data_IF_365549235151
#
_entry.id   IF_365549235151
#
_cell.length_a   1.000
_cell.length_b   1.000
_cell.length_c   1.000
_cell.angle_alpha   90.00
_cell.angle_beta   90.00
_cell.angle_gamma   90.00
#
_symmetry.space_group_name_H-M   'P 1'
#
loop_
_entity.id
_entity.type
_entity.pdbx_description
1 polymer ?
2 non-polymer ?
3 non-polymer ?
4 water ?
#
# COMPACT_ATOMS: atom_id res chain seq x y z
N UNK A 13 -16.03 10.26 -27.25
CA UNK A 13 -15.83 11.73 -27.38
C UNK A 13 -14.34 12.00 -27.60
N UNK A 14 -14.02 13.04 -28.35
CA UNK A 14 -12.63 13.40 -28.61
C UNK A 14 -12.08 14.17 -27.43
N UNK A 15 -10.75 14.35 -27.38
CA UNK A 15 -10.12 15.08 -26.28
C UNK A 15 -10.38 16.57 -26.31
N UNK A 16 -10.46 17.17 -25.13
CA UNK A 16 -10.64 18.60 -25.03
C UNK A 16 -9.23 19.10 -25.21
N UNK A 17 -9.03 20.10 -26.07
CA UNK A 17 -7.69 20.62 -26.32
C UNK A 17 -7.54 22.09 -26.02
N UNK A 18 -6.65 22.43 -25.07
CA UNK A 18 -6.40 23.83 -24.74
C UNK A 18 -5.09 24.21 -25.41
N UNK A 19 -5.19 24.82 -26.58
CA UNK A 19 -3.99 25.21 -27.29
C UNK A 19 -3.27 26.35 -26.60
N UNK A 20 -2.06 26.62 -27.09
CA UNK A 20 -1.21 27.70 -26.58
C UNK A 20 -0.51 28.31 -27.79
N UNK A 21 -0.14 29.61 -27.68
CA UNK A 21 0.55 30.28 -28.79
C UNK A 21 1.95 29.72 -28.94
N UNK A 22 2.35 29.38 -30.17
CA UNK A 22 3.68 28.81 -30.42
C UNK A 22 3.97 27.71 -29.40
N UNK A 23 3.00 26.82 -29.19
CA UNK A 23 3.14 25.72 -28.24
C UNK A 23 4.46 24.96 -28.43
N UNK A 24 5.21 24.76 -27.35
CA UNK A 24 6.46 24.00 -27.47
C UNK A 24 6.52 22.86 -26.44
N UNK A 25 5.37 22.60 -25.82
CA UNK A 25 5.24 21.52 -24.82
C UNK A 25 3.79 21.09 -24.77
N UNK A 26 3.55 19.90 -24.25
CA UNK A 26 2.20 19.40 -24.14
C UNK A 26 1.99 18.55 -22.89
N UNK A 27 0.89 18.81 -22.19
CA UNK A 27 0.53 18.03 -21.01
C UNK A 27 -0.75 17.29 -21.32
N UNK A 28 -0.72 15.96 -21.16
CA UNK A 28 -1.89 15.10 -21.39
C UNK A 28 -2.37 14.67 -20.02
N UNK A 29 -3.56 15.15 -19.67
CA UNK A 29 -4.14 14.96 -18.34
C UNK A 29 -5.39 14.10 -18.34
N UNK A 30 -5.34 12.98 -17.64
CA UNK A 30 -6.48 12.07 -17.57
C UNK A 30 -7.27 12.15 -16.28
N UNK A 31 -8.59 12.22 -16.45
CA UNK A 31 -9.51 12.29 -15.33
C UNK A 31 -9.63 10.89 -14.68
N UNK A 32 -10.35 10.84 -13.57
CA UNK A 32 -10.55 9.60 -12.84
C UNK A 32 -11.82 8.82 -13.24
N UNK A 33 -12.01 7.70 -12.56
CA UNK A 33 -13.14 6.82 -12.80
C UNK A 33 -14.47 7.57 -12.84
N UNK A 34 -15.24 7.30 -13.89
CA UNK A 34 -16.56 7.90 -14.07
C UNK A 34 -16.63 9.38 -14.43
N UNK A 35 -15.49 10.06 -14.46
CA UNK A 35 -15.53 11.50 -14.72
C UNK A 35 -15.61 11.94 -16.19
N UNK A 36 -15.65 13.26 -16.37
CA UNK A 36 -15.74 13.88 -17.69
C UNK A 36 -14.44 14.59 -18.02
N UNK A 37 -14.10 14.62 -19.30
CA UNK A 37 -12.90 15.30 -19.77
C UNK A 37 -12.83 16.77 -19.35
N UNK A 38 -13.97 17.41 -19.07
CA UNK A 38 -13.98 18.83 -18.67
C UNK A 38 -13.64 19.02 -17.20
N UNK A 39 -13.61 17.90 -16.46
CA UNK A 39 -13.29 17.88 -15.03
C UNK A 39 -12.07 18.74 -14.69
N UNK A 40 -11.00 18.55 -15.45
CA UNK A 40 -9.76 19.28 -15.22
C UNK A 40 -9.49 20.52 -16.07
N UNK A 41 -10.50 20.98 -16.78
CA UNK A 41 -10.33 22.16 -17.62
C UNK A 41 -9.90 23.39 -16.81
N UNK A 42 -10.56 23.64 -15.67
CA UNK A 42 -10.18 24.82 -14.85
C UNK A 42 -8.73 24.69 -14.36
N UNK A 43 -8.34 23.46 -14.04
CA UNK A 43 -6.97 23.20 -13.57
C UNK A 43 -5.99 23.51 -14.69
N UNK A 44 -6.31 23.02 -15.89
CA UNK A 44 -5.48 23.21 -17.09
C UNK A 44 -5.32 24.70 -17.40
N UNK A 45 -6.43 25.44 -17.35
CA UNK A 45 -6.40 26.88 -17.63
C UNK A 45 -5.56 27.60 -16.57
N UNK A 46 -5.66 27.17 -15.32
CA UNK A 46 -4.87 27.78 -14.25
C UNK A 46 -3.38 27.55 -14.52
N UNK A 47 -3.03 26.33 -14.92
CA UNK A 47 -1.65 25.98 -15.19
C UNK A 47 -1.14 26.66 -16.49
N UNK A 48 -2.02 26.94 -17.44
CA UNK A 48 -1.59 27.59 -18.67
C UNK A 48 -1.10 29.00 -18.32
N UNK A 49 -1.58 29.55 -17.19
CA UNK A 49 -1.13 30.88 -16.75
C UNK A 49 0.33 30.71 -16.37
N UNK A 50 0.64 29.60 -15.73
CA UNK A 50 1.99 29.29 -15.30
C UNK A 50 2.90 28.94 -16.48
N UNK A 51 2.34 28.25 -17.47
CA UNK A 51 3.07 27.77 -18.65
C UNK A 51 2.37 28.25 -19.91
N UNK A 52 2.64 29.49 -20.32
CA UNK A 52 1.98 30.04 -21.51
C UNK A 52 2.25 29.42 -22.88
N UNK A 53 3.24 28.55 -23.00
CA UNK A 53 3.50 27.91 -24.30
C UNK A 53 3.25 26.40 -24.23
N UNK A 54 2.50 25.97 -23.22
CA UNK A 54 2.20 24.55 -23.05
C UNK A 54 0.76 24.25 -23.41
N UNK A 55 0.58 23.28 -24.30
CA UNK A 55 -0.75 22.84 -24.74
C UNK A 55 -1.25 21.79 -23.75
N UNK A 56 -2.56 21.71 -23.53
CA UNK A 56 -3.13 20.71 -22.64
C UNK A 56 -4.14 19.87 -23.41
N UNK A 57 -4.08 18.55 -23.21
CA UNK A 57 -5.00 17.63 -23.87
C UNK A 57 -5.66 16.81 -22.78
N UNK A 58 -6.98 16.89 -22.70
CA UNK A 58 -7.75 16.18 -21.70
C UNK A 58 -8.66 15.18 -22.40
N UNK A 59 -8.21 13.92 -22.54
CA UNK A 59 -9.03 12.91 -23.20
C UNK A 59 -10.22 12.43 -22.35
N UNK A 60 -11.17 11.79 -23.01
CA UNK A 60 -12.37 11.26 -22.35
C UNK A 60 -12.27 9.73 -22.30
N UNK A 61 -12.43 9.15 -21.11
CA UNK A 61 -12.40 7.70 -20.97
C UNK A 61 -13.69 7.19 -21.61
N UNK A 62 -13.63 6.07 -22.33
CA UNK A 62 -14.82 5.51 -22.97
C UNK A 62 -15.75 4.96 -21.92
N UNK A 63 -17.03 4.86 -22.27
CA UNK A 63 -18.00 4.32 -21.33
C UNK A 63 -17.95 2.81 -21.41
N UNK A 64 -17.57 2.17 -20.31
CA UNK A 64 -17.49 0.70 -20.26
C UNK A 64 -18.05 0.18 -18.93
N UNK A 65 -18.24 -1.13 -18.85
CA UNK A 65 -18.75 -1.72 -17.63
C UNK A 65 -17.63 -1.78 -16.61
N UNK A 66 -17.99 -1.50 -15.37
CA UNK A 66 -17.08 -1.51 -14.24
C UNK A 66 -17.62 -2.54 -13.26
N UNK A 67 -16.95 -3.68 -13.19
CA UNK A 67 -17.34 -4.78 -12.32
C UNK A 67 -17.57 -4.39 -10.85
N UNK A 68 -16.52 -3.91 -10.20
CA UNK A 68 -16.61 -3.56 -8.80
C UNK A 68 -17.81 -2.69 -8.40
N UNK A 69 -18.47 -2.05 -9.36
CA UNK A 69 -19.61 -1.21 -9.02
C UNK A 69 -20.97 -1.85 -9.23
N UNK A 70 -21.01 -3.03 -9.82
CA UNK A 70 -22.28 -3.68 -10.07
C UNK A 70 -22.40 -3.96 -11.56
N UNK A 71 -21.33 -3.69 -12.28
CA UNK A 71 -21.33 -3.94 -13.71
C UNK A 71 -21.91 -2.78 -14.50
N UNK A 72 -22.26 -1.69 -13.83
CA UNK A 72 -22.82 -0.55 -14.52
C UNK A 72 -21.77 0.07 -15.46
N UNK A 73 -22.24 0.66 -16.55
CA UNK A 73 -21.38 1.30 -17.54
C UNK A 73 -21.20 2.79 -17.24
N UNK A 74 -19.95 3.21 -17.23
CA UNK A 74 -19.60 4.61 -16.95
C UNK A 74 -18.21 4.83 -17.55
N UNK A 75 -17.78 6.11 -17.67
CA UNK A 75 -16.45 6.40 -18.20
C UNK A 75 -15.43 5.64 -17.32
N UNK A 76 -14.59 4.82 -17.95
CA UNK A 76 -13.59 4.04 -17.23
C UNK A 76 -12.41 3.72 -18.11
N UNK A 77 -11.20 3.92 -17.59
CA UNK A 77 -9.99 3.64 -18.35
C UNK A 77 -9.65 2.14 -18.30
N UNK A 78 -10.23 1.42 -17.35
CA UNK A 78 -9.98 -0.02 -17.23
C UNK A 78 -10.86 -0.62 -16.15
N UNK A 79 -11.31 -1.86 -16.36
CA UNK A 79 -12.18 -2.49 -15.37
C UNK A 79 -11.47 -2.76 -14.03
N UNK A 80 -12.18 -2.49 -12.95
CA UNK A 80 -11.67 -2.72 -11.60
C UNK A 80 -12.53 -3.88 -11.08
N UNK A 81 -11.94 -5.10 -10.88
CA UNK A 81 -12.67 -6.30 -10.46
C UNK A 81 -12.99 -6.46 -8.99
N UNK A 82 -12.26 -5.78 -8.12
CA UNK A 82 -12.49 -5.89 -6.69
C UNK A 82 -11.89 -4.69 -6.02
N UNK A 83 -12.28 -4.44 -4.77
CA UNK A 83 -11.74 -3.32 -4.04
C UNK A 83 -10.37 -3.70 -3.50
N UNK A 84 -10.17 -5.00 -3.32
CA UNK A 84 -8.88 -5.52 -2.85
C UNK A 84 -8.79 -6.92 -3.43
N UNK A 85 -7.64 -7.28 -4.04
CA UNK A 85 -6.41 -6.51 -4.23
C UNK A 85 -6.60 -5.41 -5.26
N UNK A 86 -5.88 -4.31 -5.09
CA UNK A 86 -5.94 -3.19 -6.02
C UNK A 86 -5.39 -3.67 -7.35
N UNK A 87 -4.58 -4.73 -7.31
CA UNK A 87 -3.99 -5.31 -8.49
C UNK A 87 -5.01 -6.03 -9.39
N UNK A 88 -6.23 -6.27 -8.89
CA UNK A 88 -7.24 -6.99 -9.66
C UNK A 88 -7.95 -6.12 -10.69
N UNK A 89 -7.29 -5.90 -11.82
CA UNK A 89 -7.84 -5.06 -12.86
C UNK A 89 -7.81 -5.78 -14.20
N UNK A 90 -8.44 -5.18 -15.20
CA UNK A 90 -8.42 -5.73 -16.55
C UNK A 90 -7.21 -5.06 -17.21
N UNK A 91 -6.10 -5.77 -17.32
CA UNK A 91 -4.91 -5.17 -17.89
C UNK A 91 -5.02 -4.91 -19.39
N UNK A 92 -5.89 -5.64 -20.09
CA UNK A 92 -6.05 -5.41 -21.51
C UNK A 92 -6.71 -4.06 -21.73
N UNK A 93 -7.73 -3.76 -20.92
CA UNK A 93 -8.38 -2.46 -21.07
C UNK A 93 -7.37 -1.37 -20.68
N UNK A 94 -6.57 -1.64 -19.65
CA UNK A 94 -5.57 -0.66 -19.22
C UNK A 94 -4.62 -0.37 -20.37
N UNK A 95 -4.20 -1.42 -21.07
CA UNK A 95 -3.29 -1.23 -22.20
C UNK A 95 -3.94 -0.52 -23.38
N UNK A 96 -5.24 -0.76 -23.58
CA UNK A 96 -5.96 -0.09 -24.65
C UNK A 96 -5.93 1.42 -24.31
N UNK A 97 -6.18 1.75 -23.05
CA UNK A 97 -6.15 3.15 -22.62
C UNK A 97 -4.75 3.72 -22.80
N UNK A 98 -3.74 2.96 -22.38
CA UNK A 98 -2.35 3.40 -22.54
C UNK A 98 -2.09 3.66 -24.03
N UNK A 99 -2.62 2.81 -24.92
CA UNK A 99 -2.43 3.01 -26.35
C UNK A 99 -3.11 4.30 -26.83
N UNK A 100 -4.21 4.66 -26.21
CA UNK A 100 -4.89 5.90 -26.60
C UNK A 100 -4.00 7.07 -26.24
N UNK A 101 -3.32 6.95 -25.10
CA UNK A 101 -2.42 8.00 -24.66
C UNK A 101 -1.21 8.04 -25.59
N UNK A 102 -0.71 6.86 -25.96
CA UNK A 102 0.47 6.79 -26.83
C UNK A 102 0.15 7.41 -28.20
N UNK A 103 -1.07 7.22 -28.67
CA UNK A 103 -1.47 7.80 -29.93
C UNK A 103 -1.40 9.35 -29.81
N UNK A 104 -1.84 9.89 -28.67
CA UNK A 104 -1.80 11.35 -28.49
C UNK A 104 -0.34 11.83 -28.41
N UNK A 105 0.49 11.07 -27.71
CA UNK A 105 1.91 11.43 -27.61
C UNK A 105 2.54 11.39 -29.00
N UNK A 106 2.28 10.32 -29.76
CA UNK A 106 2.84 10.19 -31.10
C UNK A 106 2.43 11.39 -31.98
N UNK A 107 1.17 11.79 -31.88
CA UNK A 107 0.68 12.92 -32.67
C UNK A 107 1.42 14.21 -32.35
N UNK A 108 1.66 14.46 -31.05
CA UNK A 108 2.38 15.67 -30.63
C UNK A 108 3.82 15.65 -31.12
N UNK A 109 4.46 14.48 -31.07
CA UNK A 109 5.83 14.41 -31.54
C UNK A 109 5.86 14.66 -33.05
N UNK A 110 4.88 14.13 -33.77
CA UNK A 110 4.83 14.34 -35.21
C UNK A 110 4.66 15.83 -35.52
N UNK A 111 4.06 16.57 -34.58
CA UNK A 111 3.86 18.00 -34.75
C UNK A 111 5.08 18.78 -34.33
N UNK A 112 6.12 18.10 -33.89
CA UNK A 112 7.33 18.82 -33.49
C UNK A 112 7.56 19.06 -32.01
N UNK A 113 6.66 18.62 -31.14
CA UNK A 113 6.88 18.82 -29.70
C UNK A 113 7.88 17.75 -29.26
N UNK A 114 8.95 18.18 -28.59
CA UNK A 114 9.97 17.23 -28.14
C UNK A 114 9.37 16.29 -27.09
N UNK A 115 9.81 15.02 -27.10
CA UNK A 115 9.31 14.05 -26.12
C UNK A 115 9.64 14.54 -24.71
N UNK A 116 10.79 15.18 -24.58
CA UNK A 116 11.24 15.73 -23.30
C UNK A 116 10.32 16.81 -22.78
N UNK A 117 9.45 17.32 -23.65
CA UNK A 117 8.51 18.38 -23.24
C UNK A 117 7.06 17.96 -23.32
N UNK A 118 6.84 16.65 -23.18
CA UNK A 118 5.51 16.07 -23.14
C UNK A 118 5.42 15.44 -21.74
N UNK A 119 4.48 15.90 -20.96
CA UNK A 119 4.30 15.40 -19.60
C UNK A 119 2.92 14.82 -19.44
N UNK A 120 2.83 13.65 -18.80
CA UNK A 120 1.55 12.98 -18.59
C UNK A 120 1.08 13.29 -17.17
N UNK A 121 -0.23 13.37 -16.98
CA UNK A 121 -0.83 13.67 -15.68
C UNK A 121 -2.08 12.85 -15.57
N UNK A 122 -2.41 12.42 -14.35
CA UNK A 122 -3.60 11.66 -14.14
C UNK A 122 -4.06 11.74 -12.70
N UNK A 123 -5.37 11.74 -12.49
CA UNK A 123 -5.99 11.77 -11.18
C UNK A 123 -6.60 10.39 -11.02
N UNK A 124 -6.30 9.75 -9.90
CA UNK A 124 -6.80 8.42 -9.57
C UNK A 124 -6.65 7.40 -10.73
N UNK A 125 -7.75 6.81 -11.20
CA UNK A 125 -7.67 5.82 -12.29
C UNK A 125 -6.83 6.38 -13.44
N UNK A 126 -7.03 7.64 -13.78
CA UNK A 126 -6.26 8.24 -14.84
C UNK A 126 -4.78 8.26 -14.49
N UNK A 127 -4.47 8.40 -13.19
CA UNK A 127 -3.07 8.38 -12.77
C UNK A 127 -2.44 7.00 -12.96
N UNK A 128 -3.21 5.95 -12.73
CA UNK A 128 -2.68 4.59 -12.92
C UNK A 128 -2.36 4.38 -14.40
N UNK A 129 -3.18 4.96 -15.28
CA UNK A 129 -2.93 4.84 -16.71
C UNK A 129 -1.64 5.56 -17.11
N UNK A 130 -1.47 6.82 -16.73
CA UNK A 130 -0.24 7.52 -17.14
C UNK A 130 1.03 6.95 -16.53
N UNK A 131 0.96 6.46 -15.29
CA UNK A 131 2.14 5.85 -14.69
C UNK A 131 2.48 4.60 -15.50
N UNK A 132 1.46 3.82 -15.86
CA UNK A 132 1.69 2.61 -16.66
C UNK A 132 2.27 2.98 -18.05
N UNK A 133 1.69 4.00 -18.66
CA UNK A 133 2.13 4.41 -19.99
C UNK A 133 3.61 4.78 -20.00
N UNK A 134 3.97 5.69 -19.10
CA UNK A 134 5.36 6.18 -19.03
C UNK A 134 6.39 5.19 -18.56
N UNK A 135 6.03 4.32 -17.61
CA UNK A 135 7.01 3.41 -17.05
C UNK A 135 6.92 1.93 -17.36
N UNK A 136 5.83 1.49 -17.98
CA UNK A 136 5.70 0.08 -18.32
C UNK A 136 5.54 -0.15 -19.84
N UNK A 137 5.13 0.87 -20.58
CA UNK A 137 4.83 0.64 -21.98
C UNK A 137 5.53 1.49 -23.05
N UNK A 138 5.43 2.81 -22.96
CA UNK A 138 6.04 3.67 -23.99
C UNK A 138 7.56 3.59 -23.93
N UNK A 139 8.16 3.23 -25.06
CA UNK A 139 9.62 3.07 -25.16
C UNK A 139 10.42 4.36 -25.00
N UNK A 140 9.96 5.43 -25.64
CA UNK A 140 10.62 6.72 -25.55
C UNK A 140 10.31 7.41 -24.21
N UNK A 141 11.34 7.74 -23.42
CA UNK A 141 11.06 8.41 -22.15
C UNK A 141 10.46 9.80 -22.31
N UNK A 142 9.48 10.10 -21.46
CA UNK A 142 8.78 11.37 -21.50
C UNK A 142 9.40 12.45 -20.62
N UNK A 143 8.86 13.66 -20.69
CA UNK A 143 9.36 14.77 -19.89
C UNK A 143 9.01 14.69 -18.41
N UNK A 144 8.03 13.85 -18.06
CA UNK A 144 7.66 13.73 -16.65
C UNK A 144 6.25 13.22 -16.43
N UNK A 145 5.93 12.88 -15.19
CA UNK A 145 4.60 12.39 -14.82
C UNK A 145 4.07 13.06 -13.54
N UNK A 146 2.79 13.45 -13.56
CA UNK A 146 2.11 14.02 -12.40
C UNK A 146 1.07 12.96 -11.99
N UNK A 147 1.19 12.44 -10.78
CA UNK A 147 0.30 11.40 -10.28
C UNK A 147 -0.48 11.90 -9.08
N UNK A 148 -1.73 12.29 -9.29
CA UNK A 148 -2.57 12.82 -8.23
C UNK A 148 -3.54 11.81 -7.62
N UNK A 149 -3.48 11.62 -6.30
CA UNK A 149 -4.40 10.73 -5.57
C UNK A 149 -4.61 9.42 -6.34
N UNK A 150 -3.50 8.77 -6.69
CA UNK A 150 -3.57 7.60 -7.53
C UNK A 150 -2.78 6.43 -6.99
N UNK A 151 -2.60 5.42 -7.83
CA UNK A 151 -1.84 4.23 -7.47
C UNK A 151 -1.34 3.63 -8.78
N UNK A 152 -0.52 2.58 -8.70
CA UNK A 152 0.05 1.94 -9.90
C UNK A 152 0.12 0.44 -9.69
N UNK A 153 -1.00 -0.25 -9.88
CA UNK A 153 -1.07 -1.70 -9.71
C UNK A 153 -0.07 -2.50 -10.53
N UNK A 154 0.23 -2.03 -11.75
CA UNK A 154 1.16 -2.75 -12.60
C UNK A 154 2.63 -2.49 -12.25
N UNK A 155 2.91 -1.74 -11.20
CA UNK A 155 4.32 -1.51 -10.84
C UNK A 155 4.93 -2.72 -10.18
N UNK A 156 4.13 -3.77 -10.01
CA UNK A 156 4.65 -5.01 -9.45
C UNK A 156 5.67 -5.58 -10.45
N UNK A 157 5.48 -5.30 -11.75
CA UNK A 157 6.39 -5.78 -12.78
C UNK A 157 7.27 -4.65 -13.34
N UNK A 158 7.51 -3.63 -12.54
CA UNK A 158 8.33 -2.49 -12.93
C UNK A 158 9.74 -2.98 -13.20
N UNK A 159 10.29 -2.68 -14.38
CA UNK A 159 11.64 -3.14 -14.71
C UNK A 159 12.27 -2.13 -15.65
N UNK A 160 12.74 -1.03 -15.09
CA UNK A 160 13.29 0.06 -15.85
C UNK A 160 14.71 -0.07 -16.38
N UNK A 161 14.92 0.43 -17.58
CA UNK A 161 16.23 0.46 -18.19
C UNK A 161 16.73 1.84 -17.78
N UNK A 162 17.99 2.17 -18.11
CA UNK A 162 18.51 3.47 -17.72
C UNK A 162 17.75 4.66 -18.27
N UNK A 163 17.32 4.57 -19.52
CA UNK A 163 16.62 5.70 -20.13
C UNK A 163 15.31 6.11 -19.44
N UNK A 164 14.55 5.16 -18.90
CA UNK A 164 13.31 5.52 -18.23
C UNK A 164 13.54 6.06 -16.83
N UNK A 165 14.73 5.83 -16.29
CA UNK A 165 15.00 6.33 -14.96
C UNK A 165 15.11 7.85 -14.98
N UNK A 166 15.30 8.42 -16.18
CA UNK A 166 15.44 9.87 -16.31
C UNK A 166 14.12 10.65 -16.23
N UNK A 167 12.99 9.95 -16.23
CA UNK A 167 11.68 10.61 -16.17
C UNK A 167 11.30 11.07 -14.75
N UNK A 168 11.23 12.40 -14.53
CA UNK A 168 10.89 12.88 -13.19
C UNK A 168 9.39 12.71 -12.90
N UNK A 169 9.06 12.47 -11.63
CA UNK A 169 7.67 12.26 -11.21
C UNK A 169 7.33 13.00 -9.92
N UNK A 170 6.14 13.58 -9.88
CA UNK A 170 5.64 14.24 -8.68
C UNK A 170 4.36 13.49 -8.28
N UNK A 171 4.34 12.99 -7.05
CA UNK A 171 3.20 12.26 -6.51
C UNK A 171 2.46 13.17 -5.53
N UNK A 172 1.14 13.27 -5.69
CA UNK A 172 0.32 14.11 -4.82
C UNK A 172 -0.82 13.27 -4.25
N UNK A 173 -1.17 13.49 -2.98
CA UNK A 173 -2.23 12.73 -2.36
C UNK A 173 -2.86 13.41 -1.14
N UNK A 174 -4.15 13.22 -0.94
CA UNK A 174 -4.81 13.77 0.24
C UNK A 174 -4.59 12.74 1.34
N UNK A 175 -4.11 13.16 2.51
CA UNK A 175 -3.85 12.20 3.60
C UNK A 175 -5.15 11.60 4.16
N UNK A 176 -6.28 12.20 3.84
CA UNK A 176 -7.57 11.72 4.32
C UNK A 176 -8.34 10.99 3.22
N UNK A 177 -7.68 10.69 2.12
CA UNK A 177 -8.34 10.02 1.00
C UNK A 177 -9.08 8.72 1.38
N UNK A 178 -10.38 8.70 1.18
CA UNK A 178 -11.16 7.52 1.52
C UNK A 178 -11.55 6.70 0.29
N UNK A 179 -10.91 6.94 -0.84
CA UNK A 179 -11.20 6.19 -2.08
C UNK A 179 -9.93 5.45 -2.49
N UNK A 180 -8.84 6.18 -2.69
CA UNK A 180 -7.57 5.58 -3.01
C UNK A 180 -6.71 5.80 -1.77
N UNK A 181 -6.33 4.72 -1.11
CA UNK A 181 -5.53 4.82 0.10
C UNK A 181 -4.21 5.53 -0.15
N UNK A 182 -3.88 6.53 0.67
CA UNK A 182 -2.63 7.29 0.55
C UNK A 182 -1.44 6.33 0.56
N UNK A 183 -1.62 5.19 1.21
CA UNK A 183 -0.54 4.20 1.26
C UNK A 183 -0.32 3.56 -0.11
N UNK A 184 -1.38 3.42 -0.88
CA UNK A 184 -1.23 2.84 -2.22
C UNK A 184 -0.56 3.92 -3.07
N UNK A 185 -0.90 5.17 -2.82
CA UNK A 185 -0.25 6.24 -3.55
C UNK A 185 1.24 6.24 -3.25
N UNK A 186 1.59 6.09 -1.96
CA UNK A 186 3.02 6.09 -1.58
C UNK A 186 3.76 4.88 -2.14
N UNK A 187 3.05 3.76 -2.28
CA UNK A 187 3.65 2.54 -2.80
C UNK A 187 4.12 2.72 -4.25
N UNK A 188 3.40 3.51 -5.04
CA UNK A 188 3.78 3.77 -6.43
C UNK A 188 5.07 4.60 -6.40
N UNK A 189 5.07 5.64 -5.56
CA UNK A 189 6.24 6.50 -5.40
C UNK A 189 7.44 5.68 -4.95
N UNK A 190 7.25 4.81 -3.96
CA UNK A 190 8.34 3.99 -3.46
C UNK A 190 8.91 3.01 -4.49
N UNK A 191 8.07 2.44 -5.36
CA UNK A 191 8.54 1.48 -6.37
C UNK A 191 9.44 2.15 -7.42
N UNK A 192 9.11 3.38 -7.78
CA UNK A 192 9.92 4.11 -8.76
C UNK A 192 11.22 4.53 -8.06
N UNK A 193 11.09 5.00 -6.83
CA UNK A 193 12.26 5.42 -6.07
C UNK A 193 13.24 4.26 -5.97
N UNK A 194 12.72 3.08 -5.65
CA UNK A 194 13.57 1.92 -5.53
C UNK A 194 14.30 1.64 -6.85
N UNK A 195 13.75 2.09 -7.97
CA UNK A 195 14.44 1.83 -9.23
C UNK A 195 15.26 2.97 -9.80
N UNK A 196 15.62 3.92 -8.95
CA UNK A 196 16.45 5.02 -9.36
C UNK A 196 15.77 6.19 -10.04
N UNK A 197 14.47 6.33 -9.84
CA UNK A 197 13.73 7.43 -10.46
C UNK A 197 13.68 8.60 -9.49
N UNK A 198 13.75 9.82 -10.04
CA UNK A 198 13.68 11.04 -9.24
C UNK A 198 12.20 11.25 -8.93
N UNK A 199 11.81 11.09 -7.68
CA UNK A 199 10.40 11.27 -7.32
C UNK A 199 10.20 12.30 -6.24
N UNK A 200 9.05 12.95 -6.26
CA UNK A 200 8.73 13.92 -5.24
C UNK A 200 7.42 13.47 -4.62
N UNK A 201 7.17 13.88 -3.39
CA UNK A 201 5.95 13.54 -2.70
C UNK A 201 5.37 14.73 -1.94
N UNK A 202 4.06 14.96 -2.08
CA UNK A 202 3.38 16.05 -1.34
C UNK A 202 1.99 15.61 -0.93
N UNK A 203 1.71 15.55 0.38
CA UNK A 203 0.35 15.20 0.73
C UNK A 203 -0.32 16.42 1.35
N UNK A 204 -1.64 16.38 1.45
CA UNK A 204 -2.38 17.52 1.95
C UNK A 204 -3.50 17.04 2.83
N UNK A 205 -3.91 17.88 3.81
CA UNK A 205 -4.99 17.52 4.73
C UNK A 205 -6.35 17.60 4.02
N UNK A 206 -6.56 16.69 3.09
CA UNK A 206 -7.80 16.68 2.34
C UNK A 206 -8.12 15.26 1.97
N UNK A 207 -9.27 15.08 1.31
CA UNK A 207 -9.73 13.78 0.88
C UNK A 207 -9.39 13.50 -0.58
N UNK A 208 -10.25 12.76 -1.26
CA UNK A 208 -10.05 12.39 -2.65
C UNK A 208 -10.47 13.58 -3.50
N UNK A 209 -9.58 14.55 -3.66
CA UNK A 209 -9.95 15.74 -4.41
C UNK A 209 -8.70 16.46 -4.82
N UNK A 210 -8.88 17.67 -5.34
CA UNK A 210 -7.79 18.52 -5.77
C UNK A 210 -7.97 19.86 -5.05
N UNK A 211 -6.86 20.49 -4.66
CA UNK A 211 -6.93 21.78 -3.97
C UNK A 211 -6.11 22.81 -4.72
N UNK A 212 -6.39 24.08 -4.49
CA UNK A 212 -5.65 25.14 -5.17
C UNK A 212 -4.16 25.12 -4.74
N UNK A 213 -3.91 24.83 -3.47
CA UNK A 213 -2.52 24.77 -2.99
C UNK A 213 -1.81 23.69 -3.81
N UNK A 214 -2.49 22.55 -3.98
CA UNK A 214 -1.96 21.44 -4.75
C UNK A 214 -1.64 21.90 -6.19
N UNK A 215 -2.53 22.69 -6.78
CA UNK A 215 -2.29 23.15 -8.14
C UNK A 215 -1.13 24.13 -8.20
N UNK A 216 -0.97 24.96 -7.16
CA UNK A 216 0.17 25.90 -7.12
C UNK A 216 1.46 25.08 -7.05
N UNK A 217 1.47 24.03 -6.22
CA UNK A 217 2.69 23.21 -6.10
C UNK A 217 3.01 22.52 -7.42
N UNK A 218 1.99 22.06 -8.12
CA UNK A 218 2.21 21.40 -9.41
C UNK A 218 2.78 22.42 -10.43
N UNK A 219 2.25 23.65 -10.42
CA UNK A 219 2.75 24.68 -11.33
C UNK A 219 4.24 24.96 -11.11
N UNK A 220 4.66 25.04 -9.85
CA UNK A 220 6.07 25.30 -9.55
C UNK A 220 6.95 24.13 -10.00
N UNK A 221 6.45 22.91 -9.87
CA UNK A 221 7.22 21.73 -10.27
C UNK A 221 7.39 21.72 -11.79
N UNK A 222 6.33 22.08 -12.49
CA UNK A 222 6.33 22.12 -13.95
C UNK A 222 7.20 23.26 -14.50
N UNK A 223 7.10 24.43 -13.87
CA UNK A 223 7.88 25.59 -14.29
C UNK A 223 9.37 25.22 -14.25
N UNK A 224 9.77 24.38 -13.29
CA UNK A 224 11.17 23.99 -13.21
C UNK A 224 11.57 23.06 -14.34
N UNK A 225 10.61 22.39 -14.96
CA UNK A 225 10.94 21.45 -16.01
C UNK A 225 10.54 21.79 -17.42
N UNK A 226 9.82 22.90 -17.60
CA UNK A 226 9.40 23.32 -18.93
C UNK A 226 9.87 24.72 -19.29
N UNK B 13 -11.70 -12.80 28.32
CA UNK B 13 -11.16 -14.20 28.35
C UNK B 13 -9.64 -14.16 28.50
N UNK B 14 -9.10 -15.11 29.25
CA UNK B 14 -7.67 -15.20 29.45
C UNK B 14 -7.07 -15.88 28.23
N UNK B 15 -5.74 -15.81 28.07
CA UNK B 15 -5.14 -16.40 26.88
C UNK B 15 -5.07 -17.91 26.99
N UNK B 16 -5.22 -18.52 25.80
CA UNK B 16 -5.01 -19.97 25.68
C UNK B 16 -3.52 -20.30 25.71
N UNK B 17 -3.11 -21.16 26.54
CA UNK B 17 -1.68 -21.44 26.67
C UNK B 17 -1.32 -22.88 26.37
N UNK B 18 -0.46 -23.08 25.38
CA UNK B 18 0.00 -24.42 25.02
C UNK B 18 1.41 -24.56 25.57
N UNK B 19 1.51 -25.14 26.77
CA UNK B 19 2.79 -25.28 27.39
C UNK B 19 3.68 -26.29 26.67
N UNK B 20 4.96 -26.29 27.04
CA UNK B 20 5.91 -27.23 26.47
C UNK B 20 6.83 -27.70 27.60
N UNK B 21 7.38 -28.91 27.45
CA UNK B 21 8.29 -29.46 28.47
C UNK B 21 9.64 -28.73 28.37
N UNK B 22 10.23 -28.37 29.52
CA UNK B 22 11.52 -27.66 29.50
C UNK B 22 11.41 -26.45 28.58
N UNK B 23 10.28 -25.74 28.62
CA UNK B 23 10.07 -24.58 27.74
C UNK B 23 11.21 -23.57 27.81
N UNK B 24 11.79 -23.23 26.67
CA UNK B 24 12.87 -22.25 26.66
C UNK B 24 12.63 -21.15 25.63
N UNK B 25 11.41 -21.09 25.10
CA UNK B 25 11.04 -20.08 24.12
C UNK B 25 9.55 -19.89 24.19
N UNK B 26 9.07 -18.76 23.69
CA UNK B 26 7.64 -18.48 23.70
C UNK B 26 7.18 -17.71 22.47
N UNK B 27 6.06 -18.16 21.90
CA UNK B 27 5.46 -17.47 20.77
C UNK B 27 4.07 -17.00 21.22
N UNK B 28 3.83 -15.69 21.08
CA UNK B 28 2.56 -15.07 21.45
C UNK B 28 1.91 -14.74 20.11
N UNK B 29 0.81 -15.43 19.81
CA UNK B 29 0.13 -15.36 18.52
C UNK B 29 -1.26 -14.72 18.64
N UNK B 30 -1.48 -13.61 17.93
CA UNK B 30 -2.75 -12.90 17.97
C UNK B 30 -3.62 -13.13 16.75
N UNK B 31 -4.90 -13.42 17.01
CA UNK B 31 -5.88 -13.66 15.97
C UNK B 31 -6.29 -12.33 15.34
N UNK B 32 -7.12 -12.39 14.30
CA UNK B 32 -7.56 -11.18 13.63
C UNK B 32 -8.90 -10.64 14.11
N UNK B 33 -9.38 -9.59 13.46
CA UNK B 33 -10.62 -8.94 13.82
C UNK B 33 -11.80 -9.89 13.98
N UNK B 34 -12.49 -9.76 15.11
CA UNK B 34 -13.66 -10.59 15.39
C UNK B 34 -13.44 -12.05 15.71
N UNK B 35 -12.20 -12.53 15.68
CA UNK B 35 -11.97 -13.96 15.91
C UNK B 35 -11.82 -14.40 17.35
N UNK B 36 -11.62 -15.71 17.52
CA UNK B 36 -11.49 -16.32 18.84
C UNK B 36 -10.06 -16.77 19.06
N UNK B 37 -9.62 -16.74 20.32
CA UNK B 37 -8.28 -17.17 20.69
C UNK B 37 -8.00 -18.61 20.23
N UNK B 38 -9.04 -19.42 20.08
CA UNK B 38 -8.85 -20.82 19.67
C UNK B 38 -8.58 -20.96 18.17
N UNK B 39 -8.81 -19.88 17.43
CA UNK B 39 -8.60 -19.84 15.97
C UNK B 39 -7.27 -20.48 15.52
N UNK B 40 -6.20 -20.13 16.20
CA UNK B 40 -4.89 -20.63 15.85
C UNK B 40 -4.34 -21.79 16.67
N UNK B 41 -5.19 -22.41 17.46
CA UNK B 41 -4.75 -23.54 18.26
C UNK B 41 -4.18 -24.66 17.38
N UNK B 42 -4.88 -25.02 16.29
CA UNK B 42 -4.35 -26.09 15.45
C UNK B 42 -2.99 -25.71 14.85
N UNK B 43 -2.85 -24.44 14.50
CA UNK B 43 -1.59 -23.94 13.95
C UNK B 43 -0.48 -24.07 15.01
N UNK B 44 -0.78 -23.63 16.22
CA UNK B 44 0.17 -23.68 17.32
C UNK B 44 0.59 -25.13 17.61
N UNK B 45 -0.38 -26.05 17.63
CA UNK B 45 -0.07 -27.47 17.90
C UNK B 45 0.81 -28.02 16.77
N UNK B 46 0.53 -27.62 15.52
CA UNK B 46 1.33 -28.08 14.40
C UNK B 46 2.77 -27.58 14.53
N UNK B 47 2.93 -26.33 14.95
CA UNK B 47 4.27 -25.74 15.12
C UNK B 47 5.00 -26.29 16.36
N UNK B 48 4.25 -26.73 17.36
CA UNK B 48 4.92 -27.28 18.53
C UNK B 48 5.60 -28.60 18.13
N UNK B 49 5.15 -29.22 17.03
CA UNK B 49 5.79 -30.46 16.55
C UNK B 49 7.17 -30.05 16.03
N UNK B 50 7.23 -28.90 15.39
CA UNK B 50 8.49 -28.39 14.85
C UNK B 50 9.40 -27.86 15.97
N UNK B 51 8.78 -27.29 17.00
CA UNK B 51 9.49 -26.67 18.13
C UNK B 51 8.99 -27.26 19.44
N UNK B 52 9.51 -28.43 19.84
CA UNK B 52 9.06 -29.08 21.08
C UNK B 52 9.30 -28.41 22.42
N UNK B 53 10.12 -27.36 22.48
CA UNK B 53 10.36 -26.66 23.75
C UNK B 53 9.83 -25.22 23.71
N UNK B 54 8.97 -24.94 22.75
CA UNK B 54 8.41 -23.60 22.61
C UNK B 54 6.97 -23.56 23.08
N UNK B 55 6.70 -22.65 24.01
CA UNK B 55 5.36 -22.46 24.55
C UNK B 55 4.60 -21.48 23.63
N UNK B 56 3.29 -21.66 23.51
CA UNK B 56 2.48 -20.76 22.66
C UNK B 56 1.41 -20.12 23.54
N UNK B 57 1.22 -18.81 23.36
CA UNK B 57 0.21 -18.06 24.11
C UNK B 57 -0.68 -17.40 23.06
N UNK B 58 -1.96 -17.72 23.09
CA UNK B 58 -2.94 -17.18 22.15
C UNK B 58 -3.97 -16.37 22.94
N UNK B 59 -3.75 -15.06 23.05
CA UNK B 59 -4.67 -14.18 23.78
C UNK B 59 -5.97 -13.89 23.03
N UNK B 60 -6.97 -13.45 23.77
CA UNK B 60 -8.28 -13.11 23.20
C UNK B 60 -8.44 -11.59 23.16
N UNK B 61 -8.78 -11.03 22.01
CA UNK B 61 -9.02 -9.58 21.90
C UNK B 61 -10.31 -9.27 22.66
N UNK B 62 -10.36 -8.14 23.37
CA UNK B 62 -11.58 -7.82 24.10
C UNK B 62 -12.67 -7.47 23.11
N UNK B 63 -13.91 -7.62 23.56
CA UNK B 63 -15.05 -7.31 22.71
C UNK B 63 -15.32 -5.83 22.80
N UNK B 64 -15.17 -5.12 21.69
CA UNK B 64 -15.46 -3.68 21.71
C UNK B 64 -16.05 -3.21 20.39
N UNK B 65 -16.54 -1.98 20.37
CA UNK B 65 -17.18 -1.45 19.19
C UNK B 65 -16.18 -1.23 18.05
N UNK B 66 -16.63 -1.59 16.85
CA UNK B 66 -15.84 -1.43 15.63
C UNK B 66 -16.64 -0.51 14.69
N UNK B 67 -16.13 0.70 14.52
CA UNK B 67 -16.77 1.71 13.69
C UNK B 67 -17.09 1.33 12.23
N UNK B 68 -16.08 0.92 11.48
CA UNK B 68 -16.30 0.57 10.08
C UNK B 68 -17.36 -0.48 9.82
N UNK B 69 -17.82 -1.15 10.86
CA UNK B 69 -18.82 -2.18 10.65
C UNK B 69 -20.26 -1.79 10.97
N UNK B 70 -20.43 -0.64 11.60
CA UNK B 70 -21.76 -0.20 11.97
C UNK B 70 -21.80 0.05 13.48
N UNK B 71 -20.62 0.03 14.08
CA UNK B 71 -20.54 0.26 15.51
C UNK B 71 -20.82 -1.00 16.31
N UNK B 72 -21.01 -2.13 15.64
CA UNK B 72 -21.27 -3.38 16.35
C UNK B 72 -20.05 -3.80 17.17
N UNK B 73 -20.32 -4.50 18.27
CA UNK B 73 -19.30 -4.98 19.19
C UNK B 73 -18.85 -6.41 18.89
N UNK B 74 -17.54 -6.60 18.86
CA UNK B 74 -16.97 -7.90 18.57
C UNK B 74 -15.50 -7.90 19.00
N UNK B 75 -14.86 -9.07 19.06
CA UNK B 75 -13.45 -9.11 19.45
C UNK B 75 -12.69 -8.18 18.48
N UNK B 76 -11.92 -7.25 19.02
CA UNK B 76 -11.15 -6.30 18.22
C UNK B 76 -10.00 -5.73 19.03
N UNK B 77 -8.82 -5.69 18.42
CA UNK B 77 -7.63 -5.17 19.08
C UNK B 77 -7.60 -3.63 19.04
N UNK B 78 -8.35 -3.01 18.13
CA UNK B 78 -8.38 -1.55 18.02
C UNK B 78 -9.44 -1.14 17.01
N UNK B 79 -10.09 -0.01 17.25
CA UNK B 79 -11.14 0.46 16.34
C UNK B 79 -10.58 0.81 14.98
N UNK B 80 -11.33 0.48 13.94
CA UNK B 80 -10.98 0.77 12.55
C UNK B 80 -12.08 1.73 12.10
N UNK B 81 -11.71 3.00 11.89
CA UNK B 81 -12.67 4.05 11.55
C UNK B 81 -13.14 4.13 10.10
N UNK B 82 -12.36 3.58 9.18
CA UNK B 82 -12.74 3.64 7.77
C UNK B 82 -11.98 2.56 7.04
N UNK B 83 -12.42 2.24 5.83
CA UNK B 83 -11.76 1.22 5.05
C UNK B 83 -10.53 1.84 4.39
N UNK B 84 -10.59 3.16 4.20
CA UNK B 84 -9.47 3.90 3.63
C UNK B 84 -9.57 5.29 4.23
N UNK B 85 -8.45 5.85 4.73
CA UNK B 85 -7.08 5.31 4.81
C UNK B 85 -6.99 4.20 5.85
N UNK B 86 -6.10 3.25 5.61
CA UNK B 86 -5.89 2.14 6.52
C UNK B 86 -5.32 2.72 7.83
N UNK B 87 -4.72 3.91 7.71
CA UNK B 87 -4.15 4.60 8.86
C UNK B 87 -5.21 5.13 9.83
N UNK B 88 -6.47 5.17 9.41
CA UNK B 88 -7.53 5.70 10.28
C UNK B 88 -7.95 4.70 11.36
N UNK B 89 -7.16 4.63 12.44
CA UNK B 89 -7.44 3.71 13.53
C UNK B 89 -7.44 4.42 14.86
N UNK B 90 -7.93 3.73 15.90
CA UNK B 90 -7.91 4.28 17.25
C UNK B 90 -6.56 3.83 17.81
N UNK B 91 -5.58 4.73 17.79
CA UNK B 91 -4.27 4.38 18.27
C UNK B 91 -4.18 4.09 19.77
N UNK B 92 -5.11 4.65 20.56
CA UNK B 92 -5.11 4.40 22.00
C UNK B 92 -5.52 2.95 22.26
N UNK B 93 -6.51 2.44 21.52
CA UNK B 93 -6.90 1.04 21.70
C UNK B 93 -5.74 0.15 21.23
N UNK B 94 -5.09 0.55 20.12
CA UNK B 94 -3.95 -0.23 19.63
C UNK B 94 -2.86 -0.30 20.70
N UNK B 95 -2.53 0.82 21.32
CA UNK B 95 -1.51 0.79 22.37
C UNK B 95 -1.97 0.00 23.60
N UNK B 96 -3.26 0.02 23.89
CA UNK B 96 -3.77 -0.76 25.03
C UNK B 96 -3.50 -2.23 24.70
N UNK B 97 -3.81 -2.65 23.49
CA UNK B 97 -3.57 -4.04 23.06
C UNK B 97 -2.08 -4.34 23.09
N UNK B 98 -1.28 -3.40 22.61
CA UNK B 98 0.18 -3.59 22.65
C UNK B 98 0.59 -3.76 24.12
N UNK B 99 -0.04 -3.02 25.05
CA UNK B 99 0.33 -3.20 26.46
C UNK B 99 -0.04 -4.58 26.98
N UNK B 100 -1.13 -5.13 26.45
CA UNK B 100 -1.54 -6.48 26.86
C UNK B 100 -0.47 -7.49 26.43
N UNK B 101 0.09 -7.28 25.25
CA UNK B 101 1.11 -8.15 24.74
C UNK B 101 2.39 -7.94 25.56
N UNK B 102 2.69 -6.68 25.90
CA UNK B 102 3.89 -6.36 26.69
C UNK B 102 3.82 -7.07 28.05
N UNK B 103 2.63 -7.11 28.64
CA UNK B 103 2.46 -7.77 29.92
C UNK B 103 2.77 -9.28 29.78
N UNK B 104 2.35 -9.90 28.67
CA UNK B 104 2.64 -11.32 28.45
C UNK B 104 4.16 -11.53 28.24
N UNK B 105 4.78 -10.62 27.51
CA UNK B 105 6.22 -10.71 27.28
C UNK B 105 6.95 -10.56 28.62
N UNK B 106 6.55 -9.56 29.41
CA UNK B 106 7.21 -9.33 30.70
C UNK B 106 7.06 -10.56 31.60
N UNK B 107 5.89 -11.18 31.56
CA UNK B 107 5.66 -12.37 32.39
C UNK B 107 6.59 -13.53 31.97
N UNK B 108 6.78 -13.72 30.67
CA UNK B 108 7.67 -14.80 30.19
C UNK B 108 9.12 -14.51 30.57
N UNK B 109 9.55 -13.26 30.46
CA UNK B 109 10.91 -12.93 30.84
C UNK B 109 11.10 -13.18 32.34
N UNK B 110 10.10 -12.84 33.14
CA UNK B 110 10.22 -13.05 34.58
C UNK B 110 10.36 -14.54 34.90
N UNK B 111 9.88 -15.39 34.00
CA UNK B 111 9.96 -16.83 34.20
C UNK B 111 11.26 -17.37 33.67
N UNK B 112 12.07 -16.50 33.06
CA UNK B 112 13.35 -16.95 32.56
C UNK B 112 13.47 -17.23 31.08
N UNK B 113 12.45 -16.88 30.30
CA UNK B 113 12.52 -17.07 28.84
C UNK B 113 13.27 -15.84 28.33
N UNK B 114 14.36 -16.07 27.62
CA UNK B 114 15.16 -14.96 27.10
C UNK B 114 14.36 -14.18 26.05
N UNK B 115 14.52 -12.86 26.05
CA UNK B 115 13.80 -12.00 25.11
C UNK B 115 14.11 -12.42 23.68
N UNK B 116 15.33 -12.88 23.46
CA UNK B 116 15.77 -13.35 22.16
C UNK B 116 14.97 -14.57 21.71
N UNK B 117 14.30 -15.22 22.66
CA UNK B 117 13.54 -16.43 22.33
C UNK B 117 12.04 -16.26 22.53
N UNK B 118 11.59 -15.01 22.41
CA UNK B 118 10.18 -14.69 22.49
C UNK B 118 9.90 -14.08 21.11
N UNK B 119 8.96 -14.68 20.40
CA UNK B 119 8.59 -14.24 19.07
C UNK B 119 7.10 -13.90 19.04
N UNK B 120 6.77 -12.78 18.40
CA UNK B 120 5.37 -12.38 18.30
C UNK B 120 4.84 -12.78 16.93
N UNK B 121 3.55 -13.06 16.85
CA UNK B 121 2.94 -13.46 15.59
C UNK B 121 1.54 -12.91 15.57
N UNK B 122 1.05 -12.57 14.38
CA UNK B 122 -0.29 -12.06 14.27
C UNK B 122 -0.85 -12.20 12.86
N UNK B 123 -2.16 -12.41 12.77
CA UNK B 123 -2.86 -12.51 11.50
C UNK B 123 -3.75 -11.28 11.44
N UNK B 124 -3.72 -10.58 10.30
CA UNK B 124 -4.46 -9.33 10.06
C UNK B 124 -4.35 -8.32 11.20
N UNK B 125 -5.48 -7.92 11.78
CA UNK B 125 -5.47 -6.94 12.86
C UNK B 125 -4.45 -7.34 13.93
N UNK B 126 -4.40 -8.63 14.25
CA UNK B 126 -3.47 -9.10 15.25
C UNK B 126 -2.03 -8.87 14.79
N UNK B 127 -1.79 -8.95 13.48
CA UNK B 127 -0.45 -8.72 12.96
C UNK B 127 -0.05 -7.25 13.08
N UNK B 128 -1.01 -6.34 12.92
CA UNK B 128 -0.71 -4.92 13.05
C UNK B 128 -0.31 -4.62 14.51
N UNK B 129 -0.92 -5.34 15.44
CA UNK B 129 -0.60 -5.18 16.87
C UNK B 129 0.82 -5.64 17.20
N UNK B 130 1.22 -6.83 16.75
CA UNK B 130 2.56 -7.31 17.07
C UNK B 130 3.66 -6.52 16.36
N UNK B 131 3.39 -6.09 15.13
CA UNK B 131 4.39 -5.29 14.43
C UNK B 131 4.56 -3.97 15.19
N UNK B 132 3.45 -3.38 15.64
CA UNK B 132 3.53 -2.14 16.40
C UNK B 132 4.24 -2.37 17.74
N UNK B 133 3.94 -3.50 18.40
CA UNK B 133 4.54 -3.79 19.70
C UNK B 133 6.06 -3.91 19.59
N UNK B 134 6.52 -4.74 18.66
CA UNK B 134 7.95 -4.95 18.50
C UNK B 134 8.76 -3.80 17.93
N UNK B 135 8.16 -2.99 17.06
CA UNK B 135 8.92 -1.94 16.41
C UNK B 135 8.58 -0.51 16.72
N UNK B 136 7.52 -0.29 17.47
CA UNK B 136 7.13 1.08 17.80
C UNK B 136 7.02 1.31 19.30
N UNK B 137 6.88 0.23 20.08
CA UNK B 137 6.68 0.40 21.51
C UNK B 137 7.61 -0.29 22.50
N UNK B 138 7.74 -1.61 22.43
CA UNK B 138 8.56 -2.35 23.41
C UNK B 138 10.04 -2.03 23.26
N UNK B 139 10.65 -1.53 24.32
CA UNK B 139 12.06 -1.14 24.27
C UNK B 139 13.05 -2.29 24.03
N UNK B 140 12.85 -3.41 24.71
CA UNK B 140 13.73 -4.55 24.52
C UNK B 140 13.44 -5.29 23.20
N UNK B 141 14.45 -5.41 22.32
CA UNK B 141 14.23 -6.12 21.05
C UNK B 141 13.89 -7.60 21.28
N UNK B 142 12.92 -8.09 20.52
CA UNK B 142 12.44 -9.46 20.65
C UNK B 142 13.14 -10.43 19.69
N UNK B 143 12.82 -11.72 19.80
CA UNK B 143 13.44 -12.73 18.95
C UNK B 143 12.99 -12.74 17.50
N UNK B 144 11.86 -12.11 17.19
CA UNK B 144 11.36 -12.08 15.82
C UNK B 144 9.87 -11.81 15.74
N UNK B 145 9.37 -11.53 14.53
CA UNK B 145 7.95 -11.28 14.30
C UNK B 145 7.46 -12.02 13.04
N UNK B 146 6.28 -12.61 13.15
CA UNK B 146 5.61 -13.32 12.04
C UNK B 146 4.38 -12.46 11.72
N UNK B 147 4.30 -11.93 10.50
CA UNK B 147 3.20 -11.06 10.09
C UNK B 147 2.41 -11.73 8.96
N UNK B 148 1.28 -12.31 9.31
CA UNK B 148 0.45 -13.01 8.33
C UNK B 148 -0.73 -12.19 7.81
N UNK B 149 -0.80 -12.02 6.48
CA UNK B 149 -1.92 -11.32 5.82
C UNK B 149 -2.31 -10.06 6.58
N UNK B 150 -1.32 -9.24 6.90
CA UNK B 150 -1.55 -8.08 7.73
C UNK B 150 -1.01 -6.78 7.14
N UNK B 151 -0.91 -5.77 8.00
CA UNK B 151 -0.40 -4.46 7.57
C UNK B 151 0.09 -3.73 8.82
N UNK B 152 0.72 -2.57 8.66
CA UNK B 152 1.27 -1.82 9.80
C UNK B 152 1.03 -0.33 9.63
N UNK B 153 -0.19 0.13 9.94
CA UNK B 153 -0.57 1.54 9.81
C UNK B 153 0.34 2.51 10.54
N UNK B 154 0.85 2.10 11.69
CA UNK B 154 1.71 2.99 12.46
C UNK B 154 3.17 3.01 12.02
N UNK B 155 3.50 2.31 10.93
CA UNK B 155 4.90 2.35 10.48
C UNK B 155 5.20 3.66 9.77
N UNK B 156 4.19 4.52 9.66
CA UNK B 156 4.42 5.83 9.06
C UNK B 156 5.41 6.58 9.95
N UNK B 157 5.39 6.30 11.26
CA UNK B 157 6.31 6.93 12.21
C UNK B 157 7.42 5.97 12.67
N UNK B 158 7.73 4.98 11.86
CA UNK B 158 8.78 4.00 12.19
C UNK B 158 10.11 4.75 12.34
N UNK B 159 10.77 4.59 13.49
CA UNK B 159 12.04 5.28 13.75
C UNK B 159 12.92 4.38 14.58
N UNK B 160 13.51 3.40 13.92
CA UNK B 160 14.34 2.40 14.57
C UNK B 160 15.74 2.78 15.01
N UNK B 161 16.10 2.38 16.23
CA UNK B 161 17.44 2.59 16.72
C UNK B 161 18.14 1.32 16.28
N UNK B 162 19.44 1.21 16.50
CA UNK B 162 20.18 0.05 16.06
C UNK B 162 19.76 -1.30 16.69
N UNK B 163 19.39 -1.31 17.96
CA UNK B 163 19.02 -2.57 18.59
C UNK B 163 17.74 -3.22 18.03
N UNK B 164 16.80 -2.42 17.55
CA UNK B 164 15.56 -2.98 17.00
C UNK B 164 15.75 -3.48 15.58
N UNK B 165 16.82 -3.05 14.91
CA UNK B 165 17.05 -3.50 13.55
C UNK B 165 17.47 -4.97 13.53
N UNK B 166 17.85 -5.50 14.69
CA UNK B 166 18.27 -6.89 14.79
C UNK B 166 17.11 -7.89 14.88
N UNK B 167 15.87 -7.40 14.96
CA UNK B 167 14.69 -8.28 15.04
C UNK B 167 14.27 -8.77 13.65
N UNK B 168 14.39 -10.08 13.39
CA UNK B 168 14.02 -10.60 12.08
C UNK B 168 12.51 -10.70 11.93
N UNK B 169 12.02 -10.53 10.71
CA UNK B 169 10.59 -10.59 10.42
C UNK B 169 10.30 -11.42 9.17
N UNK B 170 9.21 -12.17 9.20
CA UNK B 170 8.75 -12.97 8.05
C UNK B 170 7.33 -12.49 7.75
N UNK B 171 7.14 -11.95 6.55
CA UNK B 171 5.85 -11.46 6.12
C UNK B 171 5.20 -12.48 5.19
N UNK B 172 3.95 -12.85 5.46
CA UNK B 172 3.24 -13.81 4.63
C UNK B 172 1.91 -13.20 4.18
N UNK B 173 1.46 -13.55 2.98
CA UNK B 173 0.22 -12.97 2.46
C UNK B 173 -0.37 -13.76 1.28
N UNK B 174 -1.69 -13.80 1.20
CA UNK B 174 -2.31 -14.45 0.06
C UNK B 174 -2.38 -13.39 -1.01
N UNK B 175 -1.97 -13.70 -2.23
CA UNK B 175 -1.98 -12.70 -3.31
C UNK B 175 -3.38 -12.35 -3.79
N UNK B 176 -4.36 -13.16 -3.41
CA UNK B 176 -5.75 -12.93 -3.78
C UNK B 176 -6.53 -12.33 -2.60
N UNK B 177 -5.83 -11.87 -1.56
CA UNK B 177 -6.50 -11.33 -0.36
C UNK B 177 -7.49 -10.20 -0.66
N UNK B 178 -8.76 -10.42 -0.36
CA UNK B 178 -9.77 -9.40 -0.61
C UNK B 178 -10.16 -8.64 0.64
N UNK B 179 -9.40 -8.80 1.73
CA UNK B 179 -9.68 -8.12 2.99
C UNK B 179 -8.53 -7.14 3.31
N UNK B 180 -7.31 -7.66 3.37
CA UNK B 180 -6.15 -6.83 3.59
C UNK B 180 -5.38 -6.91 2.29
N UNK B 181 -5.32 -5.80 1.58
CA UNK B 181 -4.63 -5.75 0.30
C UNK B 181 -3.19 -6.22 0.42
N UNK B 182 -2.76 -7.17 -0.44
CA UNK B 182 -1.38 -7.68 -0.40
C UNK B 182 -0.37 -6.52 -0.46
N UNK B 183 -0.78 -5.41 -1.08
CA UNK B 183 0.12 -4.26 -1.21
C UNK B 183 0.36 -3.57 0.13
N UNK B 184 -0.63 -3.58 1.01
CA UNK B 184 -0.45 -2.98 2.33
C UNK B 184 0.46 -3.93 3.11
N UNK B 185 0.31 -5.23 2.86
CA UNK B 185 1.19 -6.18 3.53
C UNK B 185 2.63 -5.91 3.12
N UNK B 186 2.84 -5.72 1.82
CA UNK B 186 4.19 -5.46 1.31
C UNK B 186 4.71 -4.11 1.81
N UNK B 187 3.81 -3.14 1.99
CA UNK B 187 4.24 -1.82 2.46
C UNK B 187 4.88 -1.90 3.84
N UNK B 188 4.39 -2.80 4.68
CA UNK B 188 4.93 -2.98 6.03
C UNK B 188 6.33 -3.60 5.90
N UNK B 189 6.45 -4.63 5.07
CA UNK B 189 7.74 -5.28 4.82
C UNK B 189 8.73 -4.25 4.26
N UNK B 190 8.29 -3.41 3.34
CA UNK B 190 9.21 -2.41 2.76
C UNK B 190 9.66 -1.33 3.74
N UNK B 191 8.80 -0.90 4.65
CA UNK B 191 9.19 0.15 5.61
C UNK B 191 10.27 -0.35 6.58
N UNK B 192 10.19 -1.61 6.97
CA UNK B 192 11.18 -2.18 7.87
C UNK B 192 12.49 -2.39 7.08
N UNK B 193 12.34 -2.84 5.84
CA UNK B 193 13.49 -3.07 4.98
C UNK B 193 14.28 -1.78 4.80
N UNK B 194 13.57 -0.70 4.50
CA UNK B 194 14.23 0.58 4.33
C UNK B 194 14.97 1.00 5.59
N UNK B 195 14.60 0.46 6.74
CA UNK B 195 15.29 0.85 7.95
C UNK B 195 16.32 -0.12 8.48
N UNK B 196 16.77 -1.02 7.60
CA UNK B 196 17.80 -1.96 7.98
C UNK B 196 17.38 -3.23 8.68
N UNK B 197 16.11 -3.61 8.61
CA UNK B 197 15.65 -4.83 9.26
C UNK B 197 15.73 -6.01 8.27
N UNK B 198 16.08 -7.19 8.80
CA UNK B 198 16.15 -8.40 7.97
C UNK B 198 14.70 -8.88 7.80
N UNK B 199 14.15 -8.76 6.60
CA UNK B 199 12.78 -9.17 6.33
C UNK B 199 12.70 -10.26 5.29
N UNK B 200 11.66 -11.06 5.38
CA UNK B 200 11.44 -12.12 4.41
C UNK B 200 10.02 -11.95 3.93
N UNK B 201 9.74 -12.38 2.70
CA UNK B 201 8.42 -12.27 2.12
C UNK B 201 8.00 -13.55 1.40
N UNK B 202 6.78 -14.03 1.66
CA UNK B 202 6.26 -15.23 0.99
C UNK B 202 4.78 -15.05 0.67
N UNK B 203 4.40 -15.05 -0.60
CA UNK B 203 2.97 -14.96 -0.86
C UNK B 203 2.49 -16.26 -1.45
N UNK B 204 1.18 -16.47 -1.41
CA UNK B 204 0.59 -17.70 -1.87
C UNK B 204 -0.66 -17.39 -2.66
N UNK B 205 -1.03 -18.30 -3.58
CA UNK B 205 -2.22 -18.14 -4.42
C UNK B 205 -3.46 -18.48 -3.61
N UNK B 206 -3.76 -17.62 -2.64
CA UNK B 206 -4.91 -17.83 -1.77
C UNK B 206 -5.41 -16.46 -1.37
N UNK B 207 -6.53 -16.47 -0.64
CA UNK B 207 -7.13 -15.23 -0.17
C UNK B 207 -6.74 -14.92 1.27
N UNK B 208 -7.68 -14.36 2.00
CA UNK B 208 -7.48 -13.98 3.39
C UNK B 208 -7.62 -15.20 4.28
N UNK B 209 -6.57 -16.01 4.35
CA UNK B 209 -6.65 -17.23 5.12
C UNK B 209 -5.24 -17.72 5.38
N UNK B 210 -5.13 -18.91 5.95
CA UNK B 210 -3.86 -19.52 6.26
C UNK B 210 -3.83 -20.88 5.55
N UNK B 211 -2.66 -21.32 5.09
CA UNK B 211 -2.58 -22.61 4.41
C UNK B 211 -1.54 -23.49 5.05
N UNK B 212 -1.67 -24.80 4.85
CA UNK B 212 -0.71 -25.72 5.44
C UNK B 212 0.70 -25.46 4.88
N UNK B 213 0.78 -25.11 3.60
CA UNK B 213 2.10 -24.83 3.03
C UNK B 213 2.70 -23.65 3.80
N UNK B 214 1.88 -22.63 4.02
CA UNK B 214 2.29 -21.44 4.75
C UNK B 214 2.83 -21.82 6.15
N UNK B 215 2.12 -22.70 6.83
CA UNK B 215 2.55 -23.14 8.15
C UNK B 215 3.89 -23.89 8.07
N UNK B 216 4.10 -24.68 7.03
CA UNK B 216 5.39 -25.37 6.91
C UNK B 216 6.49 -24.33 6.71
N UNK B 217 6.21 -23.31 5.90
CA UNK B 217 7.21 -22.27 5.65
C UNK B 217 7.54 -21.53 6.94
N UNK B 218 6.51 -21.24 7.73
CA UNK B 218 6.74 -20.56 8.99
C UNK B 218 7.55 -21.46 9.94
N UNK B 219 7.20 -22.75 9.98
CA UNK B 219 7.94 -23.69 10.81
C UNK B 219 9.44 -23.74 10.49
N UNK B 220 9.79 -23.71 9.22
CA UNK B 220 11.20 -23.74 8.82
C UNK B 220 11.91 -22.42 9.18
N UNK B 221 11.22 -21.28 9.04
CA UNK B 221 11.82 -20.00 9.40
C UNK B 221 12.12 -19.99 10.90
N UNK B 222 11.16 -20.49 11.68
CA UNK B 222 11.29 -20.54 13.14
C UNK B 222 12.39 -21.50 13.63
N UNK B 223 12.43 -22.71 13.08
CA UNK B 223 13.45 -23.65 13.53
C UNK B 223 14.84 -23.07 13.29
N UNK B 224 14.95 -22.13 12.36
CA UNK B 224 16.25 -21.53 12.10
C UNK B 224 16.61 -20.51 13.16
N UNK B 225 15.62 -20.01 13.88
CA UNK B 225 15.89 -18.99 14.87
C UNK B 225 15.68 -19.38 16.33
N UNK B 226 15.20 -20.60 16.56
CA UNK B 226 14.98 -21.07 17.93
C UNK B 226 15.70 -22.39 18.16
X LIG C 1 -14.96 28.53 -6.11
X LIG C 1 -14.45 28.90 -7.40
X LIG C 1 -13.33 29.93 -7.23
X LIG C 1 -12.31 29.39 -6.38
X LIG C 1 -11.22 30.31 -6.28
X LIG C 1 -10.14 29.95 -7.28
X LIG C 1 -10.74 29.65 -8.54
X LIG C 1 -9.77 29.74 -9.59
X LIG C 1 -9.77 28.45 -10.42
X LIG C 1 -8.79 27.56 -9.87
X LIG C 1 -8.61 26.44 -10.76
X LIG C 1 -7.94 25.31 -9.98
X LIG C 1 -8.72 25.06 -8.80
X LIG C 1 -8.04 24.13 -7.95
X LIG C 1 -9.04 23.51 -7.01
X LIG C 1 -10.13 22.96 -7.76
X LIG C 1 -11.19 22.56 -6.87
X LIG C 1 -12.27 21.85 -7.67
X LIG C 1 -11.66 20.81 -8.45
X LIG C 1 -12.59 20.30 -9.41
X LIG C 1 -11.94 19.15 -10.16
X LIG C 1 -12.09 17.94 -9.42
X LIG C 1 -11.50 16.85 -10.15
X LIG C 1 -11.37 15.64 -9.24
X LIG C 1 -12.62 15.41 -8.57
X LIG C 1 -12.51 14.29 -7.68
X LIG C 1 -13.89 13.97 -7.11
X LIG C 1 -14.42 12.80 -7.75
X LIG D 1 -6.46 29.42 -9.57
X LIG D 1 -7.06 29.36 -10.86
X LIG D 1 -7.28 30.70 -11.37
X LIG D 1 -6.74 30.79 -12.79
X LIG D 1 -7.78 30.61 -13.74
X LIG D 1 -7.25 30.50 -15.07
X LIG D 1 -7.22 31.86 -15.74
X LIG D 1 -7.05 31.71 -17.16
X LIG E 1 -9.36 -31.21 7.34
X LIG E 1 -8.37 -30.27 7.77
X LIG E 1 -7.13 -30.39 6.89
X LIG E 1 -6.32 -31.48 7.37
X LIG E 1 -5.08 -31.50 6.66
X LIG E 1 -3.93 -31.36 7.65
X LIG E 1 -4.46 -30.98 8.93
X LIG E 1 -3.40 -30.89 9.90
X LIG E 1 -3.66 -29.72 10.82
X LIG E 1 -2.83 -28.62 10.42
X LIG E 1 -2.91 -27.55 11.37
X LIG E 1 -2.69 -26.24 10.65
X LIG E 1 -3.48 -26.24 9.45
X LIG E 1 -2.93 -25.32 8.50
X LIG E 1 -4.06 -24.76 7.65
X LIG E 1 -5.12 -24.32 8.51
X LIG E 1 -6.33 -24.19 7.75
X LIG E 1 -7.44 -23.73 8.68
X LIG E 1 -7.19 -22.38 9.07
X LIG E 1 -7.80 -22.10 10.34
X LIG E 1 -7.21 -20.82 10.90
X LIG E 1 -7.82 -19.69 10.28
X LIG E 1 -7.45 -18.49 10.97
X LIG E 1 -7.52 -17.32 10.01
X LIG E 1 -8.75 -17.40 9.27
X LIG E 1 -9.03 -16.14 8.65
X LIG E 1 -10.47 -16.13 8.15
X LIG E 1 -11.19 -15.07 8.79
#
# INVERSE_FOLDING_TARGET
MRGSHHHHHHGSSEPLILDAPNADACIIWLHGLGADRTDFKPVAEALQMVLPSTRFILPQAPSQAVTVNGGWVMPSWYDILAFSPARAIDEDQLNASADQVIALIDEQRAKGIAAERIILAGFSQGGAVVLHTAFRRYAQPLGGVLALSTYAPTFDDLALDERHKRIPVLHLHGSQDDVVDPALGRAAHDALQAQGVEVGWHDYPMGHEVSLEEIHDIGAWLRKRL
MRGSHHHHHHGSSEPLILDAPNADACIIWLHGLGADRTDFKPVAEALQMVLPSTRFILPQAPSQAVTVNGGWVMPSWYDILAFSPARAIDEDQLNASADQVIALIDEQRAKGIAAERIILAGFSQGGAVVLHTAFRRYAQPLGGVLALSTYAPTFDDLALDERHKRIPVLHLHGSQDDVVDPALGRAAHDALQAQGVEVGWHDYPMGHEVSLEEIHDIGAWLRKRL
2PE O1 C2 C3 O4 C5 C6 O7 C8 C9 O10 C11 C12 O13 C14 C15 O16 C17 C18 O19 C20 C21 O22 C23 C24 O25 C26 C27 O28
PG0 C5 O2 C4 C3 O1 C2 C1 OTT
2PE O1 C2 C3 O4 C5 C6 O7 C8 C9 O10 C11 C12 O13 C14 C15 O16 C17 C18 O19 C20 C21 O22 C23 C24 O25 C26 C27 O28
#
